data_IF_333632541500
#
_entry.id   IF_333632541500
#
_cell.length_a   1.000
_cell.length_b   1.000
_cell.length_c   1.000
_cell.angle_alpha   90.00
_cell.angle_beta   90.00
_cell.angle_gamma   90.00
#
_symmetry.space_group_name_H-M   'P 1'
#
loop_
_entity.id
_entity.type
_entity.pdbx_description
1 polymer ?
#
# COMPACT_ATOMS: atom_id res chain seq x y z
N UNK A 1 38.46 43.83 -23.28
CA UNK A 1 38.96 42.75 -21.82
C UNK A 1 37.65 41.30 -21.78
N UNK A 2 38.29 40.15 -22.66
CA UNK A 2 37.24 39.36 -22.96
C UNK A 2 37.34 38.36 -21.79
N UNK A 3 36.42 38.17 -21.26
CA UNK A 3 35.97 37.07 -20.20
C UNK A 3 35.61 35.89 -20.39
N UNK A 4 36.50 34.54 -20.27
CA UNK A 4 35.78 33.67 -21.32
C UNK A 4 34.83 33.16 -19.71
N UNK A 5 33.62 31.86 -20.70
CA UNK A 5 32.48 31.79 -19.39
C UNK A 5 33.54 30.23 -19.80
N UNK A 6 34.01 29.54 -18.56
CA UNK A 6 34.00 28.03 -18.38
C UNK A 6 33.09 27.28 -18.27
N UNK A 7 31.97 27.36 -19.02
CA UNK A 7 30.76 25.57 -18.96
C UNK A 7 31.96 25.00 -18.10
N UNK A 8 31.34 24.46 -17.14
CA UNK A 8 31.47 23.04 -16.55
C UNK A 8 30.28 22.04 -16.33
N UNK A 9 30.65 20.55 -17.51
CA UNK A 9 29.85 19.94 -17.95
C UNK A 9 30.06 19.34 -16.89
N UNK A 10 28.81 18.59 -16.20
CA UNK A 10 28.53 17.74 -15.02
C UNK A 10 27.80 16.64 -15.84
N UNK A 11 29.20 15.30 -16.05
CA UNK A 11 28.05 14.47 -16.76
C UNK A 11 28.13 13.57 -15.60
N UNK A 12 26.66 13.42 -15.53
CA UNK A 12 26.33 12.59 -14.44
C UNK A 12 25.96 11.33 -15.12
N UNK A 13 27.14 9.98 -15.05
CA UNK A 13 26.76 9.03 -15.17
C UNK A 13 25.82 8.12 -14.12
N UNK A 14 24.59 8.19 -15.16
CA UNK A 14 22.91 7.17 -14.38
C UNK A 14 23.81 6.11 -14.66
N UNK A 15 24.39 5.48 -13.26
CA UNK A 15 24.40 3.90 -13.13
C UNK A 15 22.68 3.40 -13.12
N UNK A 16 22.76 2.24 -13.61
CA UNK A 16 21.56 1.48 -13.63
C UNK A 16 21.23 1.36 -12.07
N UNK A 17 20.04 1.62 -11.52
CA UNK A 17 19.59 1.14 -10.47
C UNK A 17 18.91 -0.35 -10.34
N UNK A 18 20.19 -0.76 -9.14
CA UNK A 18 19.77 -2.84 -9.15
C UNK A 18 18.31 -2.60 -9.00
N UNK A 19 17.45 -2.73 -9.51
CA UNK A 19 16.14 -3.16 -9.36
C UNK A 19 16.25 -4.96 -8.90
N UNK A 20 15.46 -4.79 -7.71
CA UNK A 20 15.08 -6.21 -6.87
C UNK A 20 14.60 -7.27 -7.91
N UNK A 21 15.56 -7.94 -8.31
CA UNK A 21 15.44 -9.39 -9.51
C UNK A 21 14.69 -10.17 -8.29
N UNK A 22 13.54 -10.00 -7.52
CA UNK A 22 12.31 -11.08 -7.32
C UNK A 22 11.82 -11.97 -8.67
N UNK A 23 12.94 -12.84 -9.01
CA UNK A 23 12.20 -13.79 -10.26
C UNK A 23 10.87 -14.54 -10.10
N UNK A 24 10.14 -13.97 -10.87
CA UNK A 24 8.19 -14.54 -10.81
C UNK A 24 8.19 -16.42 -10.45
N UNK A 25 7.70 -16.31 -9.42
CA UNK A 25 7.21 -17.61 -8.84
C UNK A 25 7.00 -18.59 -9.65
N UNK A 26 7.97 -19.86 -10.21
CA UNK A 26 7.31 -20.43 -10.93
C UNK A 26 6.03 -21.36 -10.31
N UNK A 27 5.49 -21.56 -11.91
CA UNK A 27 4.24 -22.63 -11.56
C UNK A 27 4.45 -24.37 -10.53
N UNK A 28 4.10 -24.53 -9.41
CA UNK A 28 4.45 -25.02 -8.30
C UNK A 28 5.24 -24.27 -7.69
N UNK A 29 5.65 -23.39 -7.46
CA UNK A 29 6.29 -22.36 -6.15
C UNK A 29 5.30 -22.04 -5.74
N UNK A 30 4.07 -21.62 -5.84
CA UNK A 30 2.91 -21.34 -5.08
C UNK A 30 2.54 -22.57 -3.85
N UNK A 31 2.72 -21.46 -2.53
CA UNK A 31 2.78 -22.77 -1.51
C UNK A 31 1.39 -23.44 -1.54
N UNK A 32 0.89 -24.35 -2.09
CA UNK A 32 -0.04 -25.29 -1.73
C UNK A 32 0.01 -26.06 -0.61
N UNK A 33 -0.95 -26.54 0.08
CA UNK A 33 -0.90 -27.70 0.86
C UNK A 33 -0.11 -29.44 0.48
N UNK A 34 0.60 -29.51 0.37
CA UNK A 34 1.13 -31.46 0.02
C UNK A 34 0.09 -32.03 1.23
N UNK A 35 -1.07 -33.07 0.38
CA UNK A 35 -1.22 -34.02 1.27
C UNK A 35 -0.77 -34.75 2.62
N UNK A 36 -0.14 -34.84 3.88
CA UNK A 36 0.47 -35.38 4.84
C UNK A 36 1.60 -34.01 5.36
N UNK A 37 1.55 -33.35 4.49
CA UNK A 37 2.51 -32.07 5.28
C UNK A 37 2.20 -30.99 6.12
N UNK A 38 2.44 -31.50 7.65
CA UNK A 38 2.34 -30.16 8.53
C UNK A 38 2.33 -29.12 8.09
N UNK A 39 1.41 -27.89 7.84
CA UNK A 39 1.36 -26.61 8.01
C UNK A 39 2.51 -26.35 8.91
N UNK A 40 3.31 -25.16 7.86
CA UNK A 40 4.13 -24.41 8.84
C UNK A 40 3.68 -23.56 9.67
N UNK A 41 4.48 -23.34 10.97
CA UNK A 41 3.47 -22.98 11.76
C UNK A 41 3.09 -21.35 11.93
N UNK A 42 1.52 -21.19 12.49
CA UNK A 42 1.12 -19.73 11.90
C UNK A 42 1.94 -19.09 11.91
N UNK A 43 1.98 -18.03 11.26
CA UNK A 43 2.60 -16.93 11.45
C UNK A 43 1.80 -16.07 12.31
N UNK A 44 2.64 -15.27 13.43
CA UNK A 44 2.11 -14.52 14.80
C UNK A 44 1.23 -13.46 14.20
N UNK A 45 0.20 -13.85 14.83
CA UNK A 45 -0.85 -12.86 15.33
C UNK A 45 -0.32 -11.29 15.58
N UNK A 46 -1.40 -10.40 14.62
CA UNK A 46 -0.78 -9.46 14.01
C UNK A 46 -0.88 -8.37 15.87
N UNK A 47 -0.57 -8.03 16.34
CA UNK A 47 -0.48 -7.16 17.87
C UNK A 47 -1.94 -6.22 17.47
N UNK A 48 -2.49 -6.15 18.71
CA UNK A 48 -3.78 -5.26 19.28
C UNK A 48 -3.32 -3.97 18.85
N UNK A 49 -4.22 -3.35 17.87
CA UNK A 49 -4.27 -1.62 17.11
C UNK A 49 -3.63 -1.77 16.51
N UNK A 50 -3.41 -2.82 15.63
CA UNK A 50 -2.39 -3.32 14.34
C UNK A 50 -3.54 -2.87 13.09
N UNK A 51 -3.80 -2.18 12.22
CA UNK A 51 -4.33 -1.96 11.04
C UNK A 51 -3.86 -2.81 9.77
N UNK A 52 -4.25 -4.09 9.23
CA UNK A 52 -4.04 -5.18 8.57
C UNK A 52 -3.98 -4.80 6.92
N UNK A 53 -5.61 -4.30 6.94
CA UNK A 53 -6.23 -3.93 5.65
C UNK A 53 -7.12 -2.53 5.45
N UNK A 54 -7.12 -2.48 3.98
CA UNK A 54 -7.80 -1.00 3.74
C UNK A 54 -8.55 -1.50 2.20
N UNK A 55 -9.69 -1.99 2.42
CA UNK A 55 -10.55 -2.06 1.33
C UNK A 55 -11.78 -1.21 1.02
N UNK A 56 -11.91 -1.72 -0.58
CA UNK A 56 -12.80 -0.21 -0.46
C UNK A 56 -14.01 -1.18 -1.28
N UNK A 57 -15.06 -1.01 -1.49
CA UNK A 57 -16.55 -1.23 -2.36
C UNK A 57 -17.39 -0.44 -2.78
N UNK A 58 -17.47 -0.33 -4.20
CA UNK A 58 -18.33 0.60 -4.95
C UNK A 58 -20.21 0.23 -4.27
N UNK A 59 -20.92 0.88 -4.10
CA UNK A 59 -22.04 0.36 -3.13
C UNK A 59 -22.89 1.53 -3.37
N UNK A 60 -24.23 1.12 -4.82
CA UNK A 60 -25.03 1.97 -5.18
C UNK A 60 -24.76 3.31 -5.44
N UNK A 61 -23.85 3.54 -6.27
CA UNK A 61 -23.47 4.78 -6.84
C UNK A 61 -22.31 5.71 -5.42
N UNK A 62 -22.33 5.26 -4.40
CA UNK A 62 -21.75 5.54 -3.18
C UNK A 62 -20.05 4.72 -3.44
N UNK A 63 -19.33 5.11 -2.35
CA UNK A 63 -18.36 4.48 -1.83
C UNK A 63 -17.95 4.06 -0.83
N UNK A 64 -17.48 2.75 -0.28
CA UNK A 64 -17.37 2.39 1.30
C UNK A 64 -15.80 1.92 1.12
N UNK A 65 -15.41 2.53 2.39
CA UNK A 65 -14.43 2.05 2.79
C UNK A 65 -14.68 1.37 4.11
N UNK A 66 -13.26 0.14 4.05
CA UNK A 66 -13.30 -0.30 5.35
C UNK A 66 -11.99 -0.55 6.37
N UNK A 67 -12.23 -0.89 6.93
CA UNK A 67 -10.64 -1.16 7.53
C UNK A 67 -10.56 -1.88 8.49
N UNK A 68 -9.47 -3.07 8.50
CA UNK A 68 -9.42 -4.75 9.23
C UNK A 68 -8.66 -4.30 9.68
N UNK A 69 -8.84 -4.69 11.39
CA UNK A 69 -8.37 -5.05 12.72
C UNK A 69 -8.59 -6.04 13.26
N UNK A 70 -7.52 -6.73 13.90
CA UNK A 70 -7.66 -7.86 15.17
C UNK A 70 -8.72 -6.90 16.28
N UNK A 71 -8.39 -5.81 16.77
CA UNK A 71 -9.38 -4.78 17.93
C UNK A 71 -9.69 -3.89 17.26
N UNK A 72 -11.07 -3.46 17.91
CA UNK A 72 -11.72 -2.30 17.61
C UNK A 72 -10.52 -0.59 18.02
N UNK A 73 -10.57 0.36 16.98
CA UNK A 73 -10.14 0.88 17.33
C UNK A 73 -11.00 2.32 17.27
N UNK A 74 -10.90 3.26 17.96
CA UNK A 74 -11.27 4.69 17.63
C UNK A 74 -11.35 5.65 16.20
N UNK A 75 -12.34 5.58 15.71
CA UNK A 75 -12.42 6.47 14.36
C UNK A 75 -12.92 8.18 14.39
N UNK A 76 -12.24 8.92 13.91
CA UNK A 76 -12.57 10.45 13.68
C UNK A 76 -12.93 10.28 12.24
N UNK A 77 -13.43 10.97 12.19
CA UNK A 77 -13.65 11.94 10.20
C UNK A 77 -13.80 13.67 10.32
N UNK A 78 -13.12 13.82 9.37
CA UNK A 78 -13.39 15.28 9.33
C UNK A 78 -13.37 15.80 7.53
N UNK A 79 -14.03 16.68 7.06
CA UNK A 79 -14.12 17.09 5.92
C UNK A 79 -13.36 18.57 5.39
N UNK A 80 -12.29 18.41 4.76
CA UNK A 80 -11.07 19.44 4.74
C UNK A 80 -11.38 19.38 3.01
N UNK A 81 -11.86 20.37 2.76
CA UNK A 81 -12.29 20.85 1.46
C UNK A 81 -12.82 20.22 0.35
N UNK A 82 -12.60 19.27 -0.47
CA UNK A 82 -12.78 17.81 -1.09
C UNK A 82 -12.51 16.74 -0.40
N UNK A 83 -11.50 16.54 0.40
CA UNK A 83 -11.16 15.59 0.76
C UNK A 83 -11.88 15.01 2.23
N UNK A 84 -12.28 13.49 2.21
CA UNK A 84 -12.59 13.36 3.41
C UNK A 84 -11.29 12.39 4.11
N UNK A 85 -11.35 13.16 5.31
CA UNK A 85 -9.70 13.01 6.43
C UNK A 85 -10.40 12.01 7.14
N UNK A 86 -9.93 10.83 7.46
CA UNK A 86 -10.23 9.60 8.18
C UNK A 86 -8.92 9.43 9.60
N UNK A 87 -9.02 9.59 10.47
CA UNK A 87 -8.10 9.65 11.78
C UNK A 87 -8.26 8.08 12.43
N UNK A 88 -7.31 7.56 12.62
CA UNK A 88 -7.44 6.07 13.21
C UNK A 88 -6.30 6.16 14.36
N UNK A 89 -6.95 6.15 15.56
CA UNK A 89 -6.19 5.56 16.79
C UNK A 89 -5.44 4.49 16.73
N UNK A 90 -4.24 4.04 15.92
CA UNK A 90 -3.85 2.87 15.82
C UNK A 90 -2.26 2.45 16.34
N UNK A 91 -1.66 1.45 16.68
CA UNK A 91 -0.30 1.83 17.28
C UNK A 91 0.18 1.07 16.07
N UNK A 92 -0.22 0.97 15.46
CA UNK A 92 0.62 -0.10 13.86
C UNK A 92 -0.01 -0.16 12.31
N UNK A 93 1.09 -0.09 11.48
CA UNK A 93 0.06 -0.13 9.73
C UNK A 93 0.59 -1.33 9.76
N UNK A 94 -0.25 -2.54 8.90
CA UNK A 94 0.15 -3.24 8.79
C UNK A 94 1.29 -3.17 7.05
N UNK A 95 1.52 -3.69 6.03
CA UNK A 95 2.62 -4.11 4.99
C UNK A 95 1.68 -3.64 3.68
N UNK A 96 0.79 -4.20 3.94
CA UNK A 96 -0.82 -4.25 2.95
C UNK A 96 -1.52 -2.38 2.72
N UNK A 97 -1.32 -1.47 4.07
CA UNK A 97 -1.90 -0.12 4.55
C UNK A 97 -1.37 1.06 3.50
N UNK A 98 0.20 1.09 2.84
CA UNK A 98 0.50 1.99 2.66
C UNK A 98 0.24 1.87 1.08
N UNK A 99 -0.63 0.79 0.47
CA UNK A 99 -1.02 1.03 -1.22
C UNK A 99 -2.29 1.39 -1.22
N UNK A 100 -2.24 2.77 -2.13
CA UNK A 100 -3.10 3.59 -2.78
C UNK A 100 -4.43 2.59 -2.90
N UNK A 101 -5.48 2.91 -2.91
CA UNK A 101 -6.73 2.21 -3.16
C UNK A 101 -7.53 2.71 -4.45
N UNK A 102 -7.01 2.29 -5.67
CA UNK A 102 -7.30 2.95 -7.01
C UNK A 102 -8.88 2.66 -7.39
N UNK A 103 -9.59 3.91 -7.28
CA UNK A 103 -11.21 3.66 -7.37
C UNK A 103 -11.61 3.86 -8.70
N UNK A 104 -10.86 4.95 -9.51
CA UNK A 104 -10.90 5.24 -10.78
C UNK A 104 -11.69 4.20 -11.62
N UNK A 105 -12.12 3.00 -11.62
CA UNK A 105 -12.90 2.25 -12.17
C UNK A 105 -14.29 1.85 -11.81
N UNK A 106 -14.87 2.45 -10.90
CA UNK A 106 -15.99 2.69 -10.28
C UNK A 106 -17.03 3.65 -10.48
N UNK A 107 -18.02 3.41 -10.59
CA UNK A 107 -18.88 5.23 -10.82
C UNK A 107 -18.93 5.33 -9.06
N UNK A 108 -18.37 6.01 -8.57
CA UNK A 108 -18.57 6.49 -7.40
C UNK A 108 -18.03 8.08 -6.84
N UNK A 109 -18.37 8.59 -5.69
CA UNK A 109 -18.03 10.08 -5.28
C UNK A 109 -16.09 10.03 -5.45
N UNK A 110 -15.75 8.81 -5.04
CA UNK A 110 -14.31 8.74 -4.72
C UNK A 110 -13.34 9.07 -6.11
N UNK A 111 -14.35 8.59 -6.88
CA UNK A 111 -13.07 8.28 -8.49
C UNK A 111 -12.84 9.33 -8.76
N UNK A 112 -11.60 10.23 -8.60
CA UNK A 112 -11.57 11.25 -9.22
C UNK A 112 -9.74 11.27 -9.44
#
# INVERSE_FOLDING_TARGET
MRRAIAGFLLLLLAGPAAGDTKVPHREGDYGGVTPGQKPDKPKRKPAAGTLSWIGFEAHNGGAKLFFQSPSVFQVTQRLEGSTLVVSLDLTRLGANTWRQVDTRFFDNPLSG
#
